data_IF_867617908682
#
_entry.id   IF_867617908682
#
_cell.length_a   1.000
_cell.length_b   1.000
_cell.length_c   1.000
_cell.angle_alpha   90.00
_cell.angle_beta   90.00
_cell.angle_gamma   90.00
#
_symmetry.space_group_name_H-M   'P 1'
#
loop_
_entity.id
_entity.type
_entity.pdbx_description
1 polymer ?
#
# COMPACT_ATOMS: atom_id res chain seq x y z
N UNK A 1 9.64 -5.12 -4.46
CA UNK A 1 7.86 -5.16 -4.37
C UNK A 1 8.31 -3.95 -3.08
N UNK A 2 9.16 -4.00 -2.43
CA UNK A 2 9.33 -2.86 -1.48
C UNK A 2 9.30 -1.40 -2.04
N UNK A 3 10.30 -1.53 -2.79
CA UNK A 3 10.52 -0.13 -3.57
C UNK A 3 9.12 0.87 -4.02
N UNK A 4 8.42 -0.60 -4.67
CA UNK A 4 6.86 -0.38 -5.47
C UNK A 4 6.05 -0.13 -4.36
N UNK A 5 6.46 -1.03 -3.18
CA UNK A 5 4.80 -0.14 -2.08
C UNK A 5 5.60 1.04 -1.54
N UNK A 6 6.83 1.54 -1.07
CA UNK A 6 7.22 3.02 -0.51
C UNK A 6 6.63 4.24 -2.10
N UNK A 7 6.48 3.51 -2.84
CA UNK A 7 6.09 4.35 -4.46
C UNK A 7 4.51 4.79 -4.30
N UNK A 8 3.91 3.81 -4.26
CA UNK A 8 2.67 3.86 -3.42
C UNK A 8 1.88 4.76 -2.43
N UNK A 9 2.59 4.25 -1.37
CA UNK A 9 2.96 5.33 -0.06
C UNK A 9 3.05 6.45 0.19
N UNK A 10 3.96 6.69 -0.96
CA UNK A 10 4.50 8.46 -1.49
C UNK A 10 2.88 8.77 -2.26
N UNK A 11 2.55 8.25 -3.41
CA UNK A 11 1.64 8.41 -4.02
C UNK A 11 0.13 8.97 -3.13
N UNK A 12 -0.12 7.99 -2.33
CA UNK A 12 -1.32 7.98 -1.59
C UNK A 12 -1.21 7.61 -0.11
N UNK A 13 -0.57 8.21 0.73
CA UNK A 13 -0.06 7.63 2.32
C UNK A 13 -1.78 7.21 2.82
N UNK A 14 -2.54 7.27 2.59
CA UNK A 14 -3.96 6.81 3.30
C UNK A 14 -4.15 5.20 3.15
N UNK A 15 -3.27 4.98 1.96
CA UNK A 15 -2.71 3.61 1.43
C UNK A 15 -2.64 2.65 2.91
N UNK A 16 -1.86 3.25 3.19
CA UNK A 16 -1.15 2.81 4.58
C UNK A 16 -1.86 3.36 5.62
N UNK A 17 -2.36 4.74 5.95
CA UNK A 17 -2.34 4.83 7.35
C UNK A 17 -3.45 4.76 7.80
N UNK A 18 -4.80 4.55 6.90
CA UNK A 18 -5.72 3.93 6.75
C UNK A 18 -6.17 3.00 6.49
N UNK A 19 -5.34 1.59 5.81
CA UNK A 19 -5.28 0.88 5.32
C UNK A 19 -5.05 -0.42 6.05
N UNK A 20 -3.61 -1.01 5.28
CA UNK A 20 -2.51 -2.08 5.33
C UNK A 20 -2.00 -1.76 6.80
N UNK A 21 -1.88 -0.40 7.23
CA UNK A 21 -1.25 0.02 8.71
C UNK A 21 0.54 0.20 8.99
N UNK A 22 1.06 -0.71 7.95
CA UNK A 22 2.22 -0.73 7.83
C UNK A 22 2.97 -1.05 5.68
N UNK A 23 3.77 -0.63 5.64
CA UNK A 23 4.77 -1.04 4.11
C UNK A 23 4.83 -2.43 4.05
N UNK A 24 5.39 -2.88 5.44
CA UNK A 24 5.28 -4.48 5.14
C UNK A 24 4.26 -5.39 4.52
N UNK A 25 3.09 -4.91 5.46
CA UNK A 25 1.92 -5.28 5.42
C UNK A 25 1.19 -5.39 3.91
N UNK A 26 1.35 -3.76 3.60
CA UNK A 26 0.82 -3.46 1.90
C UNK A 26 1.83 -3.97 0.53
N UNK A 27 2.77 -4.54 1.11
CA UNK A 27 4.43 -5.46 0.10
C UNK A 27 3.08 -6.98 0.33
N UNK A 28 3.15 -7.56 1.38
CA UNK A 28 2.38 -8.36 1.23
C UNK A 28 0.56 -8.93 0.87
N UNK A 29 0.06 -8.12 1.14
CA UNK A 29 -1.49 -8.04 0.61
C UNK A 29 -0.60 -7.64 -1.16
N UNK A 30 -0.42 -7.30 -1.72
CA UNK A 30 0.19 -6.98 -3.10
C UNK A 30 0.33 -8.08 -3.90
N UNK A 31 1.64 -9.00 -3.06
CA UNK A 31 1.93 -10.16 -3.32
C UNK A 31 0.78 -11.29 -3.37
N UNK A 32 -0.24 -11.33 -2.51
CA UNK A 32 -0.97 -12.33 -2.14
C UNK A 32 -2.33 -11.76 -3.26
N UNK A 33 -2.34 -10.66 -3.27
CA UNK A 33 -4.13 -10.22 -3.61
C UNK A 33 -3.83 -9.67 -5.54
N UNK A 34 -2.75 -9.33 -6.00
CA UNK A 34 -2.01 -8.61 -7.10
C UNK A 34 -2.91 -7.10 -6.87
N UNK A 35 -3.71 -6.77 -6.10
CA UNK A 35 -4.68 -5.24 -6.10
C UNK A 35 -4.22 -4.08 -5.15
N UNK A 36 -4.57 -3.05 -5.56
CA UNK A 36 -4.67 -1.93 -4.25
C UNK A 36 -5.71 -1.33 -4.38
N UNK A 37 -6.39 -0.58 -2.84
CA UNK A 37 -7.61 -0.17 -2.88
C UNK A 37 -6.60 1.43 -2.19
N UNK A 38 -7.11 2.61 -3.44
CA UNK A 38 -6.65 3.30 -2.92
C UNK A 38 -7.73 4.61 -3.21
N UNK A 39 -7.84 5.14 -2.13
CA UNK A 39 -8.61 6.57 -1.76
C UNK A 39 -8.42 7.96 -1.20
N UNK A 40 -9.11 8.98 -1.33
CA UNK A 40 -8.66 10.18 -1.86
C UNK A 40 -10.33 10.81 -1.15
N UNK A 41 -10.28 10.37 0.52
CA UNK A 41 -11.31 11.30 1.30
C UNK A 41 -10.94 12.56 1.35
#
# INVERSE_FOLDING_TARGET
>A
MQSFAQEMYEFCPDIVEQGTESIEELVEEIKKTKKLFLWWD
#
